data_IF_640066969794
#
_entry.id   IF_640066969794
#
_cell.length_a   1.000
_cell.length_b   1.000
_cell.length_c   1.000
_cell.angle_alpha   90.00
_cell.angle_beta   90.00
_cell.angle_gamma   90.00
#
_symmetry.space_group_name_H-M   'P 1'
#
loop_
_entity.id
_entity.type
_entity.pdbx_description
1 polymer ?
#
# COMPACT_ATOMS: atom_id res chain seq x y z
N UNK A 1 -51.44 28.81 -54.31
CA UNK A 1 -49.89 29.21 -54.23
C UNK A 1 -49.57 30.52 -52.88
N UNK A 2 -49.68 29.61 -51.50
CA UNK A 2 -48.98 31.18 -50.45
C UNK A 2 -47.97 30.39 -50.22
N UNK A 3 -46.65 31.16 -50.41
CA UNK A 3 -45.66 31.19 -50.68
C UNK A 3 -45.16 31.58 -48.73
N UNK A 4 -44.90 31.27 -47.63
CA UNK A 4 -44.85 31.21 -46.16
C UNK A 4 -43.70 32.18 -46.02
N UNK A 5 -43.53 33.54 -45.67
CA UNK A 5 -42.30 34.42 -45.58
C UNK A 5 -41.58 33.89 -44.59
N UNK A 6 -40.18 33.56 -44.54
CA UNK A 6 -39.01 33.25 -43.83
C UNK A 6 -38.19 34.72 -43.47
N UNK A 7 -38.69 34.86 -41.64
CA UNK A 7 -37.97 36.16 -41.66
C UNK A 7 -36.61 36.39 -41.59
N UNK A 8 -35.80 37.03 -42.06
CA UNK A 8 -34.65 36.90 -41.97
C UNK A 8 -33.40 37.40 -40.74
N UNK A 9 -34.44 37.29 -39.51
CA UNK A 9 -33.18 37.19 -38.56
C UNK A 9 -33.46 36.23 -37.04
N UNK A 10 -33.17 35.01 -37.81
CA UNK A 10 -33.41 33.83 -36.89
C UNK A 10 -31.60 33.27 -36.44
N UNK A 11 -31.28 33.06 -35.63
CA UNK A 11 -29.90 32.61 -35.25
C UNK A 11 -29.42 31.86 -35.76
N UNK A 12 -28.34 31.45 -36.38
CA UNK A 12 -27.30 30.09 -36.73
C UNK A 12 -27.15 28.83 -35.86
N UNK A 13 -28.48 28.95 -34.63
CA UNK A 13 -28.93 27.82 -34.21
C UNK A 13 -30.23 26.66 -34.63
N UNK A 14 -30.64 27.64 -35.91
CA UNK A 14 -31.56 27.00 -36.30
C UNK A 14 -32.23 26.25 -37.40
N UNK A 15 -31.10 27.06 -38.71
CA UNK A 15 -30.86 26.68 -39.98
C UNK A 15 -29.99 25.41 -40.68
N UNK A 16 -29.23 24.22 -39.45
CA UNK A 16 -29.42 23.11 -39.53
C UNK A 16 -30.27 21.69 -40.08
N UNK A 17 -31.44 22.13 -39.92
CA UNK A 17 -32.63 21.44 -40.54
C UNK A 17 -34.14 21.61 -42.03
N UNK A 18 -33.85 21.86 -42.91
CA UNK A 18 -35.15 22.37 -43.47
C UNK A 18 -35.33 20.55 -43.35
N UNK A 19 -36.75 20.03 -42.84
CA UNK A 19 -37.48 18.91 -42.62
C UNK A 19 -37.70 18.96 -44.67
N UNK A 20 -37.89 18.04 -45.19
CA UNK A 20 -38.53 17.85 -46.14
C UNK A 20 -40.04 17.54 -45.98
N UNK A 21 -41.13 17.47 -47.01
CA UNK A 21 -42.17 17.31 -47.14
C UNK A 21 -42.96 16.17 -45.76
N UNK A 22 -42.19 15.32 -45.52
CA UNK A 22 -42.61 13.90 -44.46
C UNK A 22 -41.92 14.09 -43.54
N UNK A 23 -41.14 15.25 -42.76
CA UNK A 23 -40.10 15.39 -41.79
C UNK A 23 -38.90 15.01 -41.41
N UNK A 24 -38.18 14.36 -42.32
CA UNK A 24 -37.25 14.07 -42.42
C UNK A 24 -36.14 14.76 -43.04
N UNK A 25 -35.09 14.85 -41.92
CA UNK A 25 -33.88 15.49 -42.09
C UNK A 25 -33.24 14.81 -43.62
N UNK A 26 -32.86 16.16 -44.33
CA UNK A 26 -32.30 15.80 -45.68
C UNK A 26 -31.16 16.20 -45.83
N UNK A 27 -29.88 15.73 -45.73
CA UNK A 27 -28.67 16.06 -45.77
C UNK A 27 -27.20 15.01 -45.12
N UNK A 28 -26.59 14.42 -45.64
CA UNK A 28 -25.61 13.69 -45.40
C UNK A 28 -24.49 14.59 -44.18
N UNK A 29 -24.83 16.08 -43.83
CA UNK A 29 -24.32 17.39 -43.26
C UNK A 29 -24.76 17.27 -41.94
N UNK A 30 -25.84 16.92 -41.70
CA UNK A 30 -27.05 16.85 -40.39
C UNK A 30 -26.33 15.38 -39.80
N UNK A 31 -26.17 14.27 -40.31
CA UNK A 31 -25.41 12.45 -39.87
C UNK A 31 -24.25 13.29 -39.05
N UNK A 32 -23.44 14.05 -40.35
CA UNK A 32 -21.77 13.93 -40.20
C UNK A 32 -21.99 15.03 -38.99
N UNK A 33 -22.67 15.59 -38.96
CA UNK A 33 -22.71 17.25 -37.60
C UNK A 33 -23.01 16.30 -36.27
N UNK A 34 -24.08 15.27 -36.01
CA UNK A 34 -24.25 14.96 -35.10
C UNK A 34 -23.51 13.92 -34.84
N UNK A 35 -22.92 13.22 -35.43
CA UNK A 35 -21.47 12.02 -35.00
C UNK A 35 -20.62 12.94 -34.79
N UNK A 36 -20.52 14.21 -35.21
CA UNK A 36 -19.09 14.72 -34.91
C UNK A 36 -19.64 15.54 -33.29
N UNK A 37 -20.24 15.69 -32.75
CA UNK A 37 -21.00 16.32 -31.43
C UNK A 37 -20.17 15.27 -30.41
N UNK A 38 -20.37 15.49 -29.19
CA UNK A 38 -19.91 14.80 -28.10
C UNK A 38 -20.85 13.90 -27.70
N UNK A 39 -22.02 13.65 -28.50
CA UNK A 39 -23.15 13.32 -28.25
C UNK A 39 -23.03 11.75 -28.96
N UNK A 40 -22.37 12.05 -30.30
CA UNK A 40 -21.95 10.96 -31.65
C UNK A 40 -21.63 9.49 -31.14
N UNK A 41 -21.04 9.56 -30.11
CA UNK A 41 -20.85 8.13 -29.82
C UNK A 41 -21.81 7.25 -29.00
N UNK A 42 -22.39 7.79 -28.96
CA UNK A 42 -24.27 7.21 -28.07
C UNK A 42 -24.72 6.78 -29.66
N UNK A 43 -24.70 7.70 -30.56
CA UNK A 43 -25.43 7.17 -31.91
C UNK A 43 -24.92 6.07 -32.72
N UNK A 44 -23.54 5.93 -32.07
CA UNK A 44 -22.88 4.88 -32.95
C UNK A 44 -22.81 3.16 -32.40
N UNK A 45 -23.53 2.31 -32.87
CA UNK A 45 -23.73 1.10 -32.40
C UNK A 45 -22.76 0.15 -32.65
N UNK A 46 -22.72 -0.46 -31.43
CA UNK A 46 -21.24 -2.06 -31.04
C UNK A 46 -21.86 -2.97 -30.88
N UNK A 47 -21.29 -4.19 -31.22
CA UNK A 47 -21.58 -5.34 -31.31
C UNK A 47 -20.44 -6.15 -30.56
N UNK A 48 -20.49 -7.23 -29.74
CA UNK A 48 -19.49 -7.67 -29.21
C UNK A 48 -18.91 -9.12 -30.12
N UNK A 49 -18.07 -9.30 -30.62
CA UNK A 49 -17.65 -10.34 -31.65
C UNK A 49 -18.00 -11.34 -31.61
N UNK A 50 -17.86 -12.21 -29.90
CA UNK A 50 -17.94 -13.47 -29.59
C UNK A 50 -19.68 -13.48 -29.68
N UNK A 51 -20.95 -12.72 -30.14
CA UNK A 51 -21.70 -13.14 -30.16
C UNK A 51 -22.85 -12.68 -28.82
N UNK A 52 -22.32 -11.91 -28.13
CA UNK A 52 -23.31 -11.14 -26.64
C UNK A 52 -24.92 -10.65 -27.70
N UNK A 53 -25.93 -11.67 -27.13
CA UNK A 53 -27.26 -10.40 -27.99
C UNK A 53 -27.74 -9.25 -27.34
N UNK A 54 -26.66 -8.11 -26.92
CA UNK A 54 -26.93 -7.11 -26.60
C UNK A 54 -26.60 -5.92 -27.13
N UNK A 55 -26.77 -5.39 -28.71
CA UNK A 55 -26.61 -4.79 -29.23
C UNK A 55 -26.58 -3.46 -28.41
N UNK A 56 -25.32 -2.80 -28.40
CA UNK A 56 -24.77 -1.71 -27.84
C UNK A 56 -24.17 -0.56 -28.21
N UNK A 57 -23.78 0.72 -27.50
CA UNK A 57 -23.09 2.01 -28.06
C UNK A 57 -21.88 2.20 -27.91
N UNK A 58 -21.00 2.59 -28.79
CA UNK A 58 -19.55 3.11 -28.34
C UNK A 58 -19.29 4.00 -27.10
N UNK A 59 -20.11 4.67 -26.65
CA UNK A 59 -20.31 5.52 -25.52
C UNK A 59 -20.38 4.46 -24.55
N UNK A 60 -21.40 3.55 -24.33
CA UNK A 60 -21.85 2.69 -23.35
C UNK A 60 -20.63 1.47 -23.06
N UNK A 61 -19.67 1.39 -24.29
CA UNK A 61 -18.44 0.65 -24.11
C UNK A 61 -17.56 1.54 -23.62
N UNK A 62 -17.47 3.06 -23.80
CA UNK A 62 -16.36 3.71 -23.83
C UNK A 62 -16.70 3.79 -22.28
N UNK A 63 -17.90 3.98 -21.27
CA UNK A 63 -18.18 4.55 -20.08
C UNK A 63 -17.76 2.81 -19.00
N UNK A 64 -17.07 1.78 -19.39
CA UNK A 64 -16.45 1.18 -18.37
C UNK A 64 -15.16 1.45 -17.42
N UNK A 65 -14.82 2.56 -17.52
CA UNK A 65 -13.52 3.69 -16.75
C UNK A 65 -13.97 4.64 -17.55
N UNK A 66 -12.99 5.71 -16.41
CA UNK A 66 -12.90 7.34 -16.48
C UNK A 66 -11.46 7.38 -16.58
N UNK A 67 -10.89 8.30 -17.04
CA UNK A 67 -9.37 8.50 -17.44
C UNK A 67 -9.41 9.89 -17.52
N UNK A 68 -8.57 10.37 -15.82
CA UNK A 68 -8.13 11.38 -15.49
C UNK A 68 -7.82 12.75 -16.16
N UNK A 69 -6.84 12.68 -17.43
CA UNK A 69 -6.28 13.02 -18.23
C UNK A 69 -6.98 13.30 -19.16
N UNK A 70 -7.40 12.22 -20.03
CA UNK A 70 -8.17 12.56 -21.42
C UNK A 70 -9.08 13.22 -21.00
N UNK A 71 -10.32 12.66 -19.90
CA UNK A 71 -11.59 12.98 -19.69
C UNK A 71 -11.97 14.24 -18.77
N UNK A 72 -10.86 14.74 -18.10
CA UNK A 72 -10.62 16.07 -17.11
C UNK A 72 -9.76 16.97 -17.40
N UNK A 73 -8.56 16.68 -17.99
CA UNK A 73 -7.96 17.78 -17.58
C UNK A 73 -7.59 17.91 -19.69
N UNK A 74 -8.11 19.38 -19.34
CA UNK A 74 -7.60 20.08 -20.89
C UNK A 74 -6.34 19.32 -21.99
N UNK A 75 -6.38 19.46 -22.79
CA UNK A 75 -5.17 18.96 -23.68
C UNK A 75 -5.01 17.63 -23.76
N UNK A 76 -5.91 16.76 -22.48
CA UNK A 76 -5.52 14.80 -22.15
C UNK A 76 -4.06 14.79 -21.88
N UNK A 77 -3.46 15.50 -21.54
CA UNK A 77 -1.96 15.32 -20.68
C UNK A 77 -1.73 15.78 -19.77
N UNK A 78 -1.20 15.17 -18.35
CA UNK A 78 -0.68 15.90 -17.51
C UNK A 78 0.96 16.16 -17.57
N UNK A 79 0.83 17.49 -17.41
CA UNK A 79 2.03 18.14 -17.37
C UNK A 79 2.78 19.37 -16.51
N UNK A 80 3.77 19.33 -16.03
CA UNK A 80 4.16 20.33 -15.09
C UNK A 80 3.56 20.21 -13.94
N UNK A 81 3.76 18.92 -13.24
CA UNK A 81 3.24 18.93 -11.75
C UNK A 81 1.81 19.96 -11.07
N UNK A 82 1.03 20.25 -12.34
CA UNK A 82 -0.85 21.05 -11.64
C UNK A 82 -1.16 20.66 -10.84
N UNK A 83 -1.63 21.33 -10.28
CA UNK A 83 -2.82 20.96 -9.05
C UNK A 83 -4.11 20.61 -9.67
N UNK A 84 -4.43 19.32 -9.20
CA UNK A 84 -5.52 18.48 -10.42
C UNK A 84 -6.46 18.21 -9.39
N UNK A 85 -6.87 18.97 -7.64
CA UNK A 85 -7.41 18.45 -7.20
C UNK A 85 -8.89 18.34 -7.68
N UNK A 86 -9.78 19.57 -7.92
CA UNK A 86 -10.58 19.77 -8.81
C UNK A 86 -11.17 18.77 -9.73
N UNK A 87 -10.17 18.61 -10.34
CA UNK A 87 -10.54 17.56 -11.98
C UNK A 87 -10.75 16.06 -11.32
N UNK A 88 -9.52 15.76 -10.16
CA UNK A 88 -9.90 14.51 -9.63
C UNK A 88 -11.13 14.40 -9.03
N UNK A 89 -11.63 15.39 -8.20
CA UNK A 89 -12.88 15.34 -7.13
C UNK A 89 -13.62 15.21 -8.13
N UNK A 90 -13.80 15.35 -9.43
CA UNK A 90 -14.81 15.74 -9.98
C UNK A 90 -14.90 14.14 -11.41
N UNK A 91 -13.80 13.61 -11.54
CA UNK A 91 -13.70 12.51 -11.95
C UNK A 91 -14.57 11.06 -11.29
N UNK A 92 -13.86 11.32 -9.70
CA UNK A 92 -14.39 10.33 -8.73
C UNK A 92 -15.71 10.28 -8.61
N UNK A 93 -16.48 11.71 -8.22
CA UNK A 93 -17.85 12.06 -8.42
C UNK A 93 -18.67 11.80 -9.81
N UNK A 94 -18.15 11.95 -10.75
CA UNK A 94 -18.84 11.31 -12.52
C UNK A 94 -18.81 9.83 -12.51
N UNK A 95 -17.54 9.28 -12.13
CA UNK A 95 -18.03 7.85 -11.62
C UNK A 95 -18.99 7.29 -10.85
N UNK A 96 -18.65 8.03 -9.61
CA UNK A 96 -19.86 7.30 -8.94
C UNK A 96 -21.71 7.68 -9.09
N UNK A 97 -21.27 8.94 -9.52
CA UNK A 97 -22.87 9.05 -10.53
C UNK A 97 -23.39 8.47 -11.29
N UNK A 98 -22.38 8.08 -12.30
CA UNK A 98 -22.36 6.88 -13.65
C UNK A 98 -22.24 5.66 -13.18
N UNK A 99 -22.09 5.16 -12.63
CA UNK A 99 -21.78 4.03 -11.98
C UNK A 99 -20.99 3.48 -12.61
N UNK A 100 -19.89 3.96 -12.86
CA UNK A 100 -18.13 3.52 -13.80
C UNK A 100 -17.81 3.13 -12.29
N UNK A 101 -16.73 1.89 -12.45
CA UNK A 101 -16.18 0.91 -11.44
C UNK A 101 -15.14 1.75 -11.34
N UNK A 102 -14.29 2.59 -12.28
CA UNK A 102 -12.97 3.07 -12.02
C UNK A 102 -12.55 4.28 -12.70
N UNK A 103 -11.67 5.10 -11.77
CA UNK A 103 -10.95 6.05 -12.41
C UNK A 103 -9.29 5.65 -12.47
N UNK A 104 -9.12 5.88 -13.97
CA UNK A 104 -8.01 5.68 -14.22
C UNK A 104 -6.92 7.15 -13.85
N UNK A 105 -5.98 7.06 -13.10
CA UNK A 105 -4.77 8.52 -12.71
C UNK A 105 -3.24 7.66 -13.50
N UNK A 106 -3.05 8.41 -14.07
CA UNK A 106 -1.95 8.64 -15.42
C UNK A 106 -1.31 9.88 -15.09
N UNK A 107 0.23 10.42 -14.33
CA UNK A 107 0.96 11.36 -14.57
C UNK A 107 1.21 11.64 -12.75
N UNK A 108 2.39 12.81 -13.27
CA UNK A 108 2.59 13.63 -12.18
C UNK A 108 1.82 14.63 -11.48
N UNK A 109 1.04 14.98 -10.29
CA UNK A 109 0.50 16.50 -10.18
C UNK A 109 0.58 16.46 -8.43
N UNK A 110 0.07 18.10 -8.20
CA UNK A 110 -0.45 17.37 -6.66
C UNK A 110 -1.75 18.03 -6.61
N UNK A 111 -2.03 18.08 -4.82
CA UNK A 111 -3.55 18.28 -4.29
C UNK A 111 -2.97 19.21 -3.53
N UNK A 112 -4.34 20.00 -2.86
CA UNK A 112 -4.15 21.46 -2.32
C UNK A 112 -6.04 21.23 -1.54
N UNK A 113 -6.51 20.38 -1.44
CA UNK A 113 -7.52 19.79 -1.09
C UNK A 113 -7.73 18.06 -0.37
N UNK A 114 -8.42 17.68 0.20
CA UNK A 114 -8.94 16.56 0.81
C UNK A 114 -9.72 15.82 -0.52
N UNK A 115 -9.43 14.62 -1.25
CA UNK A 115 -10.10 13.87 -2.48
C UNK A 115 -10.89 13.03 -1.47
N UNK A 116 -12.01 13.12 -1.67
CA UNK A 116 -13.04 12.26 -1.16
C UNK A 116 -13.52 10.58 -2.25
N UNK A 117 -12.79 9.72 -1.25
CA UNK A 117 -13.33 8.60 -2.29
C UNK A 117 -14.58 7.59 -2.06
N UNK A 118 -15.33 7.73 -3.05
CA UNK A 118 -16.53 7.11 -3.09
C UNK A 118 -17.06 6.34 -3.01
N UNK A 119 -18.25 5.40 -2.36
CA UNK A 119 -18.34 3.76 -2.24
C UNK A 119 -18.54 3.50 -3.71
N UNK A 120 -17.77 1.96 -4.34
CA UNK A 120 -17.86 1.39 -5.26
C UNK A 120 -16.95 1.65 -6.25
N UNK A 121 -16.13 2.54 -6.30
CA UNK A 121 -15.31 3.53 -7.27
C UNK A 121 -13.89 3.49 -6.45
N UNK A 122 -13.19 2.79 -7.92
CA UNK A 122 -11.40 2.46 -7.75
C UNK A 122 -10.89 3.97 -8.31
N UNK A 123 -9.91 3.73 -7.49
CA UNK A 123 -9.15 5.12 -8.11
C UNK A 123 -7.86 4.32 -8.38
N UNK A 124 -7.36 3.69 -9.67
CA UNK A 124 -6.46 3.29 -10.36
C UNK A 124 -5.50 3.79 -10.93
N UNK A 125 -3.98 4.60 -10.38
CA UNK A 125 -2.91 4.40 -10.68
C UNK A 125 -2.07 3.40 -11.70
N UNK A 126 -1.45 3.25 -11.74
CA UNK A 126 0.08 2.35 -12.13
C UNK A 126 1.52 2.35 -11.17
N UNK A 127 1.98 3.30 -10.74
CA UNK A 127 2.61 2.75 -9.24
C UNK A 127 3.34 4.23 -9.51
N UNK A 128 4.48 4.07 -8.68
CA UNK A 128 5.07 5.30 -8.18
C UNK A 128 5.73 5.73 -9.78
N UNK A 129 6.61 5.14 -11.03
CA UNK A 129 7.00 5.54 -11.84
C UNK A 129 6.00 6.20 -12.92
N UNK A 130 4.46 6.31 -12.39
CA UNK A 130 3.51 6.90 -13.52
C UNK A 130 2.55 7.35 -12.83
N UNK A 131 2.57 7.28 -11.70
CA UNK A 131 1.02 7.77 -10.95
C UNK A 131 2.05 8.24 -9.54
N UNK A 132 2.22 9.92 -9.79
CA UNK A 132 2.81 10.23 -8.74
C UNK A 132 2.09 11.76 -8.23
N UNK A 133 1.39 11.34 -7.29
CA UNK A 133 0.94 13.01 -6.17
C UNK A 133 1.49 13.38 -5.31
N UNK A 134 1.52 14.75 -5.11
CA UNK A 134 2.33 15.32 -3.73
C UNK A 134 1.37 16.52 -3.47
N UNK A 135 1.41 16.71 -2.12
CA UNK A 135 0.85 17.72 -1.18
C UNK A 135 1.34 19.01 -2.05
N UNK A 136 -0.08 19.58 -1.96
CA UNK A 136 0.35 21.10 -2.34
C UNK A 136 0.59 21.70 -0.71
N UNK A 137 1.63 22.87 -0.94
CA UNK A 137 1.80 23.73 0.41
C UNK A 137 0.93 23.98 1.54
N UNK A 138 -0.55 24.40 0.07
CA UNK A 138 -1.55 24.66 0.89
C UNK A 138 -2.58 23.82 1.56
N UNK A 139 -2.31 22.58 0.93
CA UNK A 139 -3.46 21.11 1.95
C UNK A 139 -4.19 21.48 2.64
N UNK A 140 -5.88 21.98 2.37
CA UNK A 140 -6.84 22.26 2.78
C UNK A 140 -6.85 20.81 3.79
N UNK A 141 -7.29 20.80 5.18
CA UNK A 141 -7.78 19.60 6.11
C UNK A 141 -6.91 18.34 6.20
N UNK A 142 -5.57 18.53 5.87
CA UNK A 142 -3.94 17.78 6.32
C UNK A 142 -4.65 16.26 6.23
N UNK A 143 -5.73 16.05 5.44
CA UNK A 143 -5.92 14.56 5.07
C UNK A 143 -5.84 14.22 3.13
N UNK A 144 -4.87 14.19 2.30
CA UNK A 144 -4.81 13.95 1.08
C UNK A 144 -6.40 13.27 0.07
N UNK A 145 -6.30 11.84 1.07
CA UNK A 145 -7.32 11.24 0.40
C UNK A 145 -8.37 10.94 2.32
N UNK A 146 -9.47 10.42 1.63
CA UNK A 146 -10.74 9.82 2.72
C UNK A 146 -11.75 9.52 2.06
N UNK A 147 -12.09 8.23 2.55
CA UNK A 147 -13.30 7.43 2.16
C UNK A 147 -14.42 8.74 2.80
N UNK A 148 -15.56 8.28 2.02
CA UNK A 148 -16.82 8.98 2.54
C UNK A 148 -17.98 8.37 2.65
N UNK A 149 -19.01 8.22 3.62
CA UNK A 149 -19.70 7.98 4.12
C UNK A 149 -20.89 8.71 2.89
N UNK A 150 -22.07 7.36 2.32
CA UNK A 150 -22.66 7.83 1.58
C UNK A 150 -24.15 8.63 2.47
N UNK A 151 -24.17 8.37 3.75
CA UNK A 151 -25.65 8.97 4.46
C UNK A 151 -25.09 8.53 6.50
N UNK A 152 -25.89 9.34 7.07
CA UNK A 152 -25.63 9.02 8.54
C UNK A 152 -25.32 7.47 8.46
N UNK A 153 -26.49 6.75 7.86
CA UNK A 153 -26.65 5.27 8.11
C UNK A 153 -25.79 4.35 7.24
N UNK A 154 -25.48 4.81 6.39
CA UNK A 154 -24.57 4.52 4.88
C UNK A 154 -23.50 4.28 5.24
N UNK A 155 -22.67 3.43 5.18
CA UNK A 155 -21.39 3.57 5.36
C UNK A 155 -20.21 3.84 4.31
N UNK A 156 -19.13 3.66 3.81
CA UNK A 156 -18.68 3.36 2.45
C UNK A 156 -18.65 2.43 2.34
N UNK A 157 -18.90 1.55 1.03
CA UNK A 157 -18.30 0.29 0.86
C UNK A 157 -17.75 -0.04 -0.49
N UNK A 158 -16.83 -0.80 -0.22
CA UNK A 158 -16.30 -1.40 -1.32
C UNK A 158 -15.43 -0.13 -2.41
N UNK A 159 -14.80 0.95 -1.76
CA UNK A 159 -13.58 1.62 -1.88
C UNK A 159 -12.40 1.25 -2.36
N UNK A 160 -11.79 1.28 -3.45
CA UNK A 160 -10.57 0.87 -3.81
C UNK A 160 -9.65 1.80 -3.98
N UNK A 161 -8.25 1.63 -3.51
CA UNK A 161 -7.17 2.55 -4.13
C UNK A 161 -6.14 1.61 -4.57
N UNK A 162 -5.32 1.59 -6.35
CA UNK A 162 -4.70 0.89 -6.64
C UNK A 162 -3.42 1.53 -6.81
N UNK A 163 -2.25 1.21 -7.01
CA UNK A 163 -1.54 2.23 -7.64
C UNK A 163 -0.84 3.78 -7.11
N UNK A 164 -1.46 4.30 -6.47
CA UNK A 164 -1.17 5.36 -6.18
C UNK A 164 0.28 5.82 -5.50
N UNK A 165 0.86 6.68 -5.82
CA UNK A 165 2.38 7.06 -4.83
C UNK A 165 1.94 8.36 -4.80
N UNK A 166 1.50 9.05 -3.15
CA UNK A 166 1.83 9.93 -2.48
C UNK A 166 2.62 10.49 -1.93
N UNK A 167 2.88 11.36 -1.88
CA UNK A 167 4.21 12.31 -1.31
C UNK A 167 3.91 13.31 -0.79
N UNK A 168 3.72 13.71 0.73
CA UNK A 168 3.19 14.53 1.48
C UNK A 168 4.10 15.80 1.50
N UNK A 169 5.35 15.75 0.92
CA UNK A 169 6.39 16.82 0.56
C UNK A 169 6.71 17.76 1.42
N UNK A 170 7.15 17.16 2.35
CA UNK A 170 7.52 17.59 3.66
C UNK A 170 6.57 18.83 4.71
N UNK A 171 5.06 18.92 3.71
CA UNK A 171 4.05 19.54 4.73
C UNK A 171 3.43 18.56 6.10
N UNK A 172 3.68 19.97 7.06
CA UNK A 172 3.72 18.79 8.26
C UNK A 172 2.48 18.87 8.51
N UNK A 173 1.87 17.86 9.04
CA UNK A 173 0.71 17.22 9.79
C UNK A 173 -0.47 16.38 8.54
N UNK A 174 0.33 15.76 7.30
CA UNK A 174 -0.31 15.73 6.65
C UNK A 174 -1.23 13.91 6.99
N UNK A 175 -1.93 13.64 6.93
CA UNK A 175 -2.60 12.19 6.62
C UNK A 175 -2.96 11.91 5.18
N UNK A 176 -1.93 10.63 5.03
CA UNK A 176 -1.95 10.28 3.18
C UNK A 176 -3.25 9.91 3.09
N UNK A 177 -3.94 8.81 4.02
CA UNK A 177 -5.49 8.23 3.27
C UNK A 177 -5.93 7.92 4.85
N UNK A 178 -7.00 8.67 5.06
CA UNK A 178 -7.75 8.27 5.99
C UNK A 178 -9.47 7.09 5.58
N UNK A 179 -8.91 6.59 6.46
CA UNK A 179 -10.53 5.37 6.08
C UNK A 179 -11.52 5.52 6.80
N UNK A 180 -12.65 6.23 6.69
CA UNK A 180 -13.19 6.30 7.36
C UNK A 180 -14.20 5.46 7.62
N UNK A 181 -14.90 5.23 8.23
CA UNK A 181 -16.39 4.22 8.04
C UNK A 181 -16.63 3.84 7.36
N UNK A 182 -15.64 2.74 6.68
CA UNK A 182 -15.84 1.76 5.61
C UNK A 182 -16.04 0.56 5.50
N UNK A 183 -16.72 -0.47 4.80
CA UNK A 183 -16.31 -1.90 4.63
C UNK A 183 -15.62 -2.08 3.32
N UNK A 184 -15.28 -3.52 3.06
CA UNK A 184 -15.00 -4.08 2.11
C UNK A 184 -14.12 -3.13 1.32
N UNK A 185 -13.29 -1.90 2.20
CA UNK A 185 -11.93 -1.19 0.87
C UNK A 185 -11.26 -2.14 1.02
N UNK A 186 -10.36 -2.05 -0.20
CA UNK A 186 -8.88 -2.30 -0.66
C UNK A 186 -8.06 -1.36 -1.02
N UNK A 187 -6.64 -1.43 -0.65
CA UNK A 187 -5.83 -0.48 -0.95
C UNK A 187 -4.69 -1.37 -1.20
N UNK A 188 -4.32 -1.29 -2.71
CA UNK A 188 -3.28 -2.25 -3.15
C UNK A 188 -2.23 -1.49 -3.87
N UNK A 189 -0.92 -1.74 -3.81
CA UNK A 189 0.41 -1.18 -4.44
C UNK A 189 0.29 0.66 -4.14
N UNK A 190 0.11 1.06 -3.28
CA UNK A 190 -0.27 2.58 -2.61
C UNK A 190 1.11 2.51 -2.04
N UNK A 191 1.97 3.61 -2.09
CA UNK A 191 2.69 4.11 -1.39
C UNK A 191 3.04 5.53 -0.83
N UNK A 192 2.39 6.10 0.42
CA UNK A 192 2.46 7.34 1.35
C UNK A 192 3.68 7.58 2.03
N UNK A 193 4.27 8.42 1.40
CA UNK A 193 5.79 8.94 2.22
C UNK A 193 5.90 10.02 2.81
N UNK A 194 6.39 10.55 3.71
CA UNK A 194 6.48 12.06 4.86
C UNK A 194 5.47 12.04 5.28
N UNK A 195 4.65 11.18 5.64
CA UNK A 195 3.37 11.70 5.92
C UNK A 195 3.15 12.17 7.42
N UNK A 196 2.80 12.91 8.59
CA UNK A 196 2.55 12.28 9.13
C UNK A 196 1.77 11.09 9.94
N UNK A 197 0.09 10.49 8.90
CA UNK A 197 -0.26 9.54 9.24
C UNK A 197 0.09 8.77 7.89
N UNK A 198 0.99 7.56 7.79
CA UNK A 198 0.29 7.39 6.66
C UNK A 198 -0.93 7.16 5.82
N UNK A 199 -1.20 5.83 6.71
CA UNK A 199 -3.36 5.22 6.71
C UNK A 199 -3.35 5.52 8.19
N UNK A 200 -4.77 6.51 8.07
CA UNK A 200 -5.38 6.76 9.03
C UNK A 200 -6.60 5.82 9.24
N UNK A 201 -7.13 5.53 10.27
CA UNK A 201 -8.41 5.04 10.36
C UNK A 201 -9.42 5.25 11.49
N UNK A 202 -10.81 6.41 10.77
CA UNK A 202 -11.75 6.72 11.72
C UNK A 202 -11.11 8.17 12.33
N UNK A 203 -10.24 8.46 11.43
CA UNK A 203 -10.18 9.88 12.39
C UNK A 203 -10.90 11.16 11.65
N UNK A 204 -11.13 11.27 10.68
CA UNK A 204 -12.39 12.11 10.49
C UNK A 204 -13.72 12.15 11.46
N UNK A 205 -14.04 10.88 11.61
CA UNK A 205 -14.98 10.93 12.43
C UNK A 205 -14.36 10.79 13.91
N UNK A 206 -13.51 10.89 14.65
CA UNK A 206 -12.77 10.76 15.67
C UNK A 206 -12.33 12.53 15.96
N UNK A 207 -12.30 13.46 15.22
CA UNK A 207 -12.08 14.74 15.19
C UNK A 207 -13.19 15.71 15.20
N UNK A 208 -14.29 14.82 14.44
CA UNK A 208 -15.83 15.41 14.37
C UNK A 208 -16.66 15.20 15.53
N UNK A 209 -16.74 14.76 16.06
CA UNK A 209 -17.69 14.24 17.74
C UNK A 209 -17.58 15.36 18.73
N UNK A 210 -18.98 15.19 19.12
CA UNK A 210 -19.44 16.49 19.83
C UNK A 210 -18.43 15.64 21.20
N UNK A 211 -17.91 16.70 22.59
CA UNK A 211 -16.99 16.73 23.35
C UNK A 211 -18.19 15.87 24.44
N UNK A 212 -19.48 16.22 23.83
CA UNK A 212 -20.55 15.19 25.25
C UNK A 212 -21.05 13.78 25.38
N UNK A 213 -20.50 13.53 24.18
CA UNK A 213 -20.57 12.11 24.04
C UNK A 213 -19.76 11.26 24.71
N UNK A 214 -20.53 10.34 25.65
CA UNK A 214 -19.88 9.22 26.11
C UNK A 214 -18.72 8.84 25.47
N UNK A 215 -17.23 8.52 25.90
CA UNK A 215 -16.13 7.75 25.46
C UNK A 215 -16.77 6.12 24.83
N UNK A 216 -16.55 6.14 23.70
CA UNK A 216 -16.27 4.52 23.40
C UNK A 216 -15.72 3.66 24.00
N UNK A 217 -16.37 2.90 24.68
CA UNK A 217 -15.36 2.15 25.89
C UNK A 217 -15.85 0.71 25.46
N UNK A 218 -15.17 -0.41 24.75
CA UNK A 218 -15.42 -1.69 25.19
C UNK A 218 -16.52 -2.17 25.61
N UNK A 219 -17.80 -2.95 25.39
CA UNK A 219 -18.47 -3.22 24.49
C UNK A 219 -18.89 -2.44 23.39
N UNK A 220 -19.36 -0.74 23.91
CA UNK A 220 -20.45 0.25 23.40
C UNK A 220 -19.47 0.72 22.09
N UNK A 221 -18.33 0.41 22.11
CA UNK A 221 -17.25 0.68 20.81
C UNK A 221 -18.33 0.54 19.41
N UNK A 222 -19.63 -0.05 19.30
CA UNK A 222 -20.06 -0.49 17.68
C UNK A 222 -21.22 0.69 17.89
N UNK A 223 -21.17 1.52 18.65
CA UNK A 223 -21.62 2.72 18.21
C UNK A 223 -21.31 3.86 16.76
N UNK A 224 -21.97 4.16 16.21
CA UNK A 224 -21.72 4.47 14.76
C UNK A 224 -21.41 5.83 14.79
N UNK A 225 -22.02 6.76 15.54
CA UNK A 225 -21.65 8.40 15.55
C UNK A 225 -20.78 8.09 16.74
N UNK A 226 -20.42 7.34 17.37
CA UNK A 226 -19.38 7.67 18.29
C UNK A 226 -17.87 7.22 18.25
N UNK A 227 -17.25 6.17 17.31
CA UNK A 227 -16.08 5.79 17.12
C UNK A 227 -15.34 5.61 15.74
N UNK A 228 -16.49 5.37 14.79
CA UNK A 228 -16.00 5.59 13.19
C UNK A 228 -15.98 3.74 13.44
N UNK A 229 -16.49 3.17 11.99
CA UNK A 229 -16.10 1.88 12.00
C UNK A 229 -15.49 1.25 10.99
N UNK A 230 -14.57 0.51 10.72
CA UNK A 230 -13.93 0.25 9.15
C UNK A 230 -13.60 -1.08 9.43
N UNK A 231 -14.44 -2.16 8.84
CA UNK A 231 -14.04 -3.48 8.58
C UNK A 231 -14.48 -4.15 7.56
N UNK A 232 -13.61 -5.30 7.10
CA UNK A 232 -13.31 -6.41 6.16
C UNK A 232 -12.42 -5.75 5.04
N UNK A 233 -11.91 -4.63 5.43
CA UNK A 233 -10.74 -3.86 4.50
C UNK A 233 -9.44 -4.75 3.88
N UNK A 234 -8.76 -4.99 3.02
CA UNK A 234 -7.66 -5.41 2.34
C UNK A 234 -6.78 -3.93 2.59
N UNK A 235 -5.36 -4.61 2.95
CA UNK A 235 -4.40 -3.62 2.27
C UNK A 235 -3.49 -4.16 2.05
N UNK A 236 -2.71 -3.96 1.06
CA UNK A 236 -2.02 -4.86 0.29
C UNK A 236 -0.74 -4.28 -0.80
N UNK A 237 0.42 -5.16 -0.44
CA UNK A 237 1.32 -3.93 -1.00
C UNK A 237 1.77 -2.92 -1.02
N UNK A 238 1.22 -2.33 0.50
CA UNK A 238 1.66 -0.90 0.26
C UNK A 238 2.85 -0.39 1.08
N UNK A 239 3.71 0.50 0.69
CA UNK A 239 4.91 1.11 1.17
C UNK A 239 4.74 2.67 1.98
N UNK A 240 4.58 2.31 3.41
CA UNK A 240 4.69 3.52 4.34
C UNK A 240 6.46 4.15 4.67
N UNK A 241 6.87 4.73 3.57
CA UNK A 241 8.29 5.12 4.35
C UNK A 241 8.27 6.62 5.04
N UNK A 242 9.25 6.83 6.15
CA UNK A 242 9.28 7.67 7.17
C UNK A 242 7.96 8.66 7.21
N UNK A 243 7.51 7.60 7.64
CA UNK A 243 6.08 8.57 7.96
C UNK A 243 6.58 8.51 9.54
N UNK A 244 5.86 9.17 10.35
CA UNK A 244 5.91 9.33 11.78
C UNK A 244 5.07 8.67 12.31
N UNK A 245 4.10 7.95 11.68
CA UNK A 245 3.14 6.92 12.25
C UNK A 245 2.62 6.44 10.95
N UNK A 246 2.96 4.88 10.41
CA UNK A 246 2.77 4.09 9.76
C UNK A 246 1.14 4.17 9.51
N UNK A 247 0.80 3.45 10.31
CA UNK A 247 -0.76 3.20 10.83
C UNK A 247 -1.04 4.03 11.93
N UNK A 248 -2.26 4.83 11.79
CA UNK A 248 -3.04 5.10 13.29
C UNK A 248 -4.56 4.78 13.19
N UNK A 249 -4.79 4.18 14.58
CA UNK A 249 -5.83 3.92 15.15
C UNK A 249 -6.80 4.74 15.98
N UNK A 250 -7.94 5.36 15.61
CA UNK A 250 -8.92 6.39 15.82
C UNK A 250 -9.61 5.58 16.77
N UNK A 251 -10.71 4.64 15.90
CA UNK A 251 -11.84 4.00 16.14
C UNK A 251 -11.97 2.53 15.95
N UNK A 252 -13.25 1.90 15.63
CA UNK A 252 -13.29 0.40 15.56
C UNK A 252 -12.72 0.12 14.11
N UNK A 253 -11.46 -0.52 14.00
CA UNK A 253 -10.83 -1.49 13.10
C UNK A 253 -10.50 -3.02 12.99
N UNK A 254 -11.60 -4.05 12.69
CA UNK A 254 -11.67 -5.21 13.18
C UNK A 254 -11.80 -6.16 11.40
N UNK A 255 -11.11 -7.36 11.24
CA UNK A 255 -11.08 -8.12 10.41
C UNK A 255 -11.03 -7.76 9.09
N UNK A 256 -10.13 -6.65 9.12
CA UNK A 256 -8.91 -6.13 8.23
C UNK A 256 -7.39 -6.80 7.72
N UNK A 257 -7.68 -7.17 6.69
CA UNK A 257 -5.87 -8.07 6.26
C UNK A 257 -5.21 -7.50 5.92
N UNK A 258 -3.93 -7.39 6.46
CA UNK A 258 -2.75 -6.72 5.40
C UNK A 258 -2.01 -7.58 5.51
N UNK A 259 -1.43 -7.45 3.79
CA UNK A 259 -0.93 -8.40 3.47
C UNK A 259 0.44 -8.05 2.44
N UNK A 260 1.92 -8.88 3.09
CA UNK A 260 3.00 -8.28 2.03
C UNK A 260 3.26 -6.27 2.09
N UNK A 261 3.01 -5.83 2.82
CA UNK A 261 3.05 -4.61 3.42
C UNK A 261 4.43 -4.31 3.74
N UNK A 262 5.39 -2.96 3.62
CA UNK A 262 6.42 -2.53 3.93
C UNK A 262 6.60 -1.33 4.60
N UNK A 263 7.53 -1.64 5.52
CA UNK A 263 7.43 -0.09 6.31
C UNK A 263 8.79 0.09 6.34
N UNK A 264 9.39 1.68 6.53
CA UNK A 264 10.41 1.75 6.46
C UNK A 264 11.10 3.21 7.53
N UNK A 265 11.64 3.54 8.01
CA UNK A 265 12.05 4.75 8.68
C UNK A 265 10.93 5.82 9.27
N UNK A 266 10.12 4.94 9.95
CA UNK A 266 9.17 5.05 10.39
C UNK A 266 9.03 5.97 11.84
N UNK A 267 8.53 6.74 12.24
CA UNK A 267 8.17 6.93 14.06
C UNK A 267 7.97 5.75 14.63
N UNK A 268 6.57 5.02 14.08
CA UNK A 268 5.96 4.29 15.04
C UNK A 268 5.17 3.58 13.98
N UNK A 269 5.25 2.19 13.57
CA UNK A 269 4.18 1.26 12.27
C UNK A 269 3.01 1.07 12.42
N UNK A 270 2.86 0.56 14.16
CA UNK A 270 1.15 0.06 13.83
C UNK A 270 1.05 0.63 15.67
N UNK A 271 0.05 1.98 15.64
CA UNK A 271 0.04 2.65 16.70
C UNK A 271 -1.79 2.37 17.13
N UNK A 272 -1.42 1.51 18.15
CA UNK A 272 -3.35 1.11 18.47
C UNK A 272 -3.08 1.94 20.02
N UNK A 273 -2.18 2.90 20.16
CA UNK A 273 -2.28 3.47 21.60
C UNK A 273 -3.52 4.36 22.17
N UNK A 274 -4.49 4.49 20.89
CA UNK A 274 -5.56 5.56 21.47
C UNK A 274 -6.94 4.33 22.51
N UNK A 275 -6.92 5.07 23.39
CA UNK A 275 -7.41 4.06 24.45
C UNK A 275 -8.92 4.07 23.88
N UNK A 276 -9.52 4.39 22.76
CA UNK A 276 -10.87 4.46 22.80
C UNK A 276 -10.72 3.51 21.06
N UNK A 277 -9.38 3.16 20.86
CA UNK A 277 -9.21 2.41 19.19
C UNK A 277 -9.51 0.59 19.72
N UNK A 278 -10.40 0.33 19.09
CA UNK A 278 -10.89 -1.00 18.98
C UNK A 278 -10.00 -2.15 17.89
N UNK A 279 -9.07 -2.30 18.15
CA UNK A 279 -8.24 -3.62 17.24
C UNK A 279 -7.71 -4.79 17.07
N UNK A 280 -9.15 -5.61 16.97
CA UNK A 280 -9.07 -6.71 17.26
C UNK A 280 -8.92 -7.76 15.45
N UNK A 281 -8.94 -8.80 16.00
CA UNK A 281 -9.20 -10.05 15.15
C UNK A 281 -9.02 -9.66 13.11
N UNK A 282 -7.69 -8.80 13.73
CA UNK A 282 -7.17 -7.96 12.49
C UNK A 282 -5.77 -9.59 11.69
N UNK A 283 -5.50 -9.31 10.80
CA UNK A 283 -4.45 -10.28 10.39
C UNK A 283 -3.45 -9.87 9.68
N UNK A 284 -2.24 -9.64 9.95
CA UNK A 284 -1.17 -9.65 9.11
C UNK A 284 -0.15 -10.29 8.25
N UNK A 285 -0.23 -10.48 7.40
CA UNK A 285 0.58 -11.53 6.47
C UNK A 285 1.90 -10.78 5.97
N UNK A 286 3.17 -11.45 6.16
CA UNK A 286 4.13 -11.12 5.39
C UNK A 286 4.29 -9.55 5.49
N UNK A 287 4.27 -9.03 6.59
CA UNK A 287 4.63 -7.19 6.64
C UNK A 287 6.46 -7.35 7.23
N UNK A 288 6.88 -6.19 6.61
CA UNK A 288 8.41 -5.84 6.50
C UNK A 288 8.16 -4.86 7.35
N UNK A 289 8.85 -4.43 8.72
CA UNK A 289 9.07 -3.34 9.18
C UNK A 289 10.50 -3.02 9.64
N UNK A 290 11.56 -1.89 8.75
CA UNK A 290 12.35 -2.15 8.66
C UNK A 290 13.44 -0.50 9.10
N UNK A 291 13.57 -0.73 10.11
CA UNK A 291 14.59 0.90 11.16
C UNK A 291 13.86 2.35 11.31
N UNK A 292 12.19 1.13 11.84
CA UNK A 292 11.48 2.06 12.63
C UNK A 292 11.15 2.48 13.87
N UNK A 293 11.58 3.18 14.86
CA UNK A 293 11.66 3.28 15.83
C UNK A 293 10.88 2.71 16.86
N UNK A 294 9.84 2.26 16.45
CA UNK A 294 8.82 1.48 17.48
C UNK A 294 7.87 0.51 16.38
N UNK A 295 7.53 -0.49 16.46
CA UNK A 295 6.58 -1.45 15.74
C UNK A 295 5.44 -1.50 15.85
N UNK A 296 5.26 -1.34 17.09
CA UNK A 296 3.89 -1.48 17.59
C UNK A 296 3.69 -0.78 19.21
N UNK A 297 2.48 0.27 19.13
CA UNK A 297 2.53 1.10 20.27
C UNK A 297 1.49 0.51 20.40
N UNK A 298 0.95 0.49 22.40
CA UNK A 298 -0.45 0.09 22.98
C UNK A 298 -0.67 1.34 23.96
N UNK A 299 -1.42 1.55 24.19
CA UNK A 299 -2.60 1.85 25.39
C UNK A 299 -1.87 1.49 26.45
N UNK A 300 -1.39 2.21 27.32
CA UNK A 300 -1.07 2.40 28.78
C UNK A 300 -2.67 1.85 29.61
N UNK A 301 -2.69 0.73 30.00
CA UNK A 301 -4.39 0.48 30.20
C UNK A 301 -4.61 0.70 31.83
N UNK A 302 -3.14 1.02 32.53
CA UNK A 302 -3.04 0.83 33.77
C UNK A 302 -3.43 -0.11 34.40
N UNK A 303 -3.30 -0.46 36.05
CA UNK A 303 -3.27 -1.92 37.02
C UNK A 303 -4.42 -2.69 37.00
N UNK A 304 -5.19 -1.84 36.14
CA UNK A 304 -6.96 -3.02 36.03
C UNK A 304 -7.70 -2.96 34.86
N UNK A 305 -7.11 -2.27 33.29
CA UNK A 305 -7.75 -2.43 32.37
C UNK A 305 -6.61 -3.35 31.43
N UNK A 306 -7.42 -4.50 30.67
CA UNK A 306 -6.26 -5.32 30.05
C UNK A 306 -6.06 -4.83 28.31
N UNK A 307 -5.59 -5.37 27.68
CA UNK A 307 -5.69 -5.36 26.32
C UNK A 307 -6.71 -6.19 25.78
N UNK A 308 -8.10 -5.71 25.62
CA UNK A 308 -8.89 -7.06 25.03
C UNK A 308 -8.75 -7.40 23.65
N UNK A 309 -7.81 -6.37 22.78
CA UNK A 309 -7.44 -6.85 21.41
C UNK A 309 -6.55 -8.37 21.20
N UNK A 310 -6.99 -8.52 20.38
CA UNK A 310 -6.60 -9.97 19.83
C UNK A 310 -6.30 -10.41 18.37
N UNK A 311 -4.87 -9.93 17.56
CA UNK A 311 -4.94 -9.90 16.35
C UNK A 311 -3.80 -11.14 16.14
N UNK A 312 -3.76 -11.83 14.56
CA UNK A 312 -2.82 -12.25 14.32
C UNK A 312 -2.21 -12.08 13.37
N UNK A 313 -0.54 -12.21 13.44
CA UNK A 313 0.64 -12.17 12.50
C UNK A 313 1.41 -13.32 12.23
N UNK A 314 1.46 -12.92 11.06
CA UNK A 314 2.59 -14.44 10.10
C UNK A 314 3.37 -13.66 9.60
N UNK A 315 4.61 -14.43 9.32
CA UNK A 315 5.95 -13.91 8.93
C UNK A 315 6.00 -12.50 8.85
N UNK A 316 5.73 -11.84 9.83
CA UNK A 316 6.25 -10.40 10.12
C UNK A 316 7.47 -10.19 10.57
N UNK A 317 8.35 -9.18 10.03
CA UNK A 317 9.93 -9.04 10.10
C UNK A 317 9.67 -7.65 10.94
N UNK A 318 10.74 -7.51 11.45
CA UNK A 318 11.25 -6.60 12.41
C UNK A 318 12.98 -6.38 12.37
N UNK A 319 13.17 -5.59 11.48
CA UNK A 319 14.81 -5.56 11.39
C UNK A 319 15.11 -3.49 11.20
N UNK A 320 16.21 -4.12 12.18
CA UNK A 320 17.11 -3.05 12.51
C UNK A 320 18.68 -2.70 12.47
N UNK A 321 19.01 -2.68 11.58
CA UNK A 321 20.46 -1.54 11.72
C UNK A 321 21.25 -0.33 11.82
N UNK A 322 20.01 0.34 12.31
CA UNK A 322 20.35 2.06 12.67
C UNK A 322 21.07 1.87 14.09
N UNK A 323 21.75 2.86 14.26
CA UNK A 323 21.89 3.18 15.95
C UNK A 323 21.08 3.30 16.80
N UNK A 324 19.84 3.35 16.55
CA UNK A 324 18.75 3.41 17.97
C UNK A 324 17.70 2.00 18.20
N UNK A 325 17.87 1.68 19.02
CA UNK A 325 17.03 0.74 19.54
C UNK A 325 15.79 0.64 18.78
N UNK A 326 14.80 -0.44 17.93
CA UNK A 326 13.27 -0.46 17.69
C UNK A 326 13.03 -0.89 18.95
N UNK A 327 11.67 -0.71 19.06
CA UNK A 327 10.92 -1.25 20.38
C UNK A 327 9.94 -2.20 19.80
N UNK A 328 9.79 -3.36 20.22
CA UNK A 328 8.53 -4.38 19.98
C UNK A 328 7.52 -4.44 21.27
N UNK A 329 7.16 -3.68 21.94
CA UNK A 329 6.23 -3.78 22.86
C UNK A 329 4.96 -5.20 22.51
N UNK A 330 4.99 -6.14 23.51
CA UNK A 330 3.71 -7.22 23.30
C UNK A 330 2.82 -6.88 24.19
N UNK A 331 1.55 -6.39 24.11
CA UNK A 331 0.45 -6.25 25.23
C UNK A 331 -0.01 -7.44 25.96
N UNK A 332 0.40 -8.59 25.45
CA UNK A 332 -0.31 -10.19 25.85
C UNK A 332 -1.64 -10.15 24.69
N UNK A 333 -1.98 -11.64 24.42
CA UNK A 333 -3.54 -12.30 23.51
C UNK A 333 -2.87 -11.59 22.24
N UNK A 334 -1.82 -11.89 21.51
CA UNK A 334 -1.73 -11.63 20.08
C UNK A 334 -1.37 -13.09 19.72
N UNK A 335 -1.15 -13.69 19.12
CA UNK A 335 -0.92 -14.64 17.86
C UNK A 335 0.62 -14.33 16.71
N UNK A 336 1.39 -14.53 17.19
CA UNK A 336 2.67 -14.37 15.90
C UNK A 336 2.87 -15.83 15.89
N UNK A 337 3.09 -16.08 14.54
CA UNK A 337 3.92 -17.28 13.48
C UNK A 337 4.78 -16.46 12.70
N UNK A 338 5.70 -17.14 12.96
CA UNK A 338 6.98 -17.06 11.80
C UNK A 338 7.66 -15.39 12.41
N UNK A 339 7.78 -14.99 13.61
CA UNK A 339 7.59 -13.68 14.23
C UNK A 339 9.42 -13.60 13.77
N UNK A 340 10.10 -13.15 12.88
CA UNK A 340 11.36 -12.97 12.23
C UNK A 340 12.18 -11.23 13.12
N UNK A 341 13.01 -11.51 14.11
CA UNK A 341 13.97 -10.07 14.80
C UNK A 341 15.36 -10.26 14.02
N UNK A 342 15.25 -8.79 13.52
CA UNK A 342 16.68 -8.80 12.79
C UNK A 342 17.82 -7.75 13.57
N UNK A 343 19.22 -7.36 13.75
CA UNK A 343 19.81 -8.50 13.97
C UNK A 343 19.16 -9.69 14.90
N UNK A 344 19.82 -10.42 14.42
CA UNK A 344 19.01 -11.86 15.80
C UNK A 344 19.81 -11.69 16.65
N UNK A 345 19.12 -12.10 18.21
CA UNK A 345 19.32 -11.88 19.64
C UNK A 345 20.28 -10.85 19.78
N UNK A 346 20.04 -9.45 19.13
CA UNK A 346 20.70 -7.97 19.78
C UNK A 346 19.34 -7.50 20.32
N UNK A 347 19.42 -7.53 21.36
CA UNK A 347 18.83 -6.54 22.45
C UNK A 347 18.59 -4.71 22.26
N UNK A 348 19.98 -4.55 21.55
CA UNK A 348 20.67 -2.89 21.44
C UNK A 348 19.96 -2.29 19.90
N UNK A 349 19.29 -3.38 19.35
CA UNK A 349 18.93 -3.28 17.80
C UNK A 349 17.54 -3.48 17.74
N UNK A 350 16.97 -4.61 18.28
CA UNK A 350 15.91 -4.65 18.65
C UNK A 350 15.26 -5.30 19.67
N UNK A 351 14.48 -4.08 20.48
CA UNK A 351 14.21 -4.57 22.03
C UNK A 351 12.70 -4.95 22.67
N UNK A 352 12.45 -6.83 22.21
CA UNK A 352 11.22 -7.04 22.70
C UNK A 352 10.79 -7.22 23.64
N UNK A 353 9.68 -7.32 24.48
CA UNK A 353 9.10 -6.73 25.54
C UNK A 353 7.30 -6.83 25.73
N UNK A 354 7.09 -7.60 27.07
CA UNK A 354 5.64 -7.84 27.30
C UNK A 354 5.09 -6.66 28.47
N UNK A 355 4.27 -6.14 28.11
CA UNK A 355 4.15 -4.76 28.49
C UNK A 355 3.10 -4.89 29.67
N UNK A 356 2.45 -5.99 29.92
CA UNK A 356 1.45 -6.59 30.31
C UNK A 356 1.56 -8.09 31.34
N UNK A 357 2.87 -8.07 31.79
CA UNK A 357 3.39 -9.23 32.56
C UNK A 357 2.62 -9.51 33.47
N UNK A 358 2.58 -8.61 34.35
CA UNK A 358 2.21 -8.57 35.86
C UNK A 358 0.94 -9.13 35.90
N UNK A 359 0.04 -8.84 35.02
CA UNK A 359 -1.19 -9.55 34.74
C UNK A 359 -1.60 -10.40 34.18
N UNK A 360 -0.38 -11.48 34.01
CA UNK A 360 -0.69 -13.05 33.46
C UNK A 360 -1.13 -13.08 31.84
N UNK A 361 -1.22 -11.64 31.15
CA UNK A 361 -1.57 -11.61 29.86
C UNK A 361 0.11 -12.07 28.80
N UNK A 362 -0.18 -13.27 28.01
CA UNK A 362 0.66 -13.51 27.04
C UNK A 362 0.40 -13.59 25.77
N UNK A 363 0.98 -13.52 24.94
CA UNK A 363 0.93 -13.79 23.32
C UNK A 363 1.32 -15.62 23.43
N UNK A 364 1.11 -15.62 21.73
CA UNK A 364 1.36 -16.79 21.69
C UNK A 364 2.45 -16.34 20.46
N UNK A 365 3.80 -17.40 20.54
CA UNK A 365 4.56 -17.22 19.56
C UNK A 365 5.30 -18.34 18.71
N UNK A 366 4.33 -18.84 17.65
CA UNK A 366 4.79 -20.38 17.00
C UNK A 366 5.82 -19.89 16.28
N UNK A 367 7.21 -20.47 16.38
CA UNK A 367 8.17 -20.16 15.38
C UNK A 367 8.88 -18.69 15.14
N UNK A 368 9.69 -18.60 16.19
CA UNK A 368 10.57 -17.20 15.90
C UNK A 368 12.27 -17.84 15.97
N UNK A 369 12.81 -16.44 15.05
CA UNK A 369 14.24 -16.42 15.16
C UNK A 369 14.97 -15.99 16.42
N UNK A 370 14.05 -16.02 17.96
CA UNK A 370 14.41 -14.98 18.61
C UNK A 370 14.76 -16.22 19.91
N UNK A 371 15.66 -16.13 20.69
CA UNK A 371 16.21 -17.17 21.47
C UNK A 371 15.30 -16.73 22.88
N UNK A 372 14.28 -17.52 23.55
CA UNK A 372 13.93 -16.93 24.89
C UNK A 372 15.01 -17.27 25.98
N UNK A 373 16.17 -17.34 25.92
CA UNK A 373 16.66 -17.38 27.22
C UNK A 373 17.31 -16.01 26.84
N UNK A 374 17.48 -15.09 26.41
CA UNK A 374 17.57 -13.87 26.52
C UNK A 374 16.58 -13.04 27.03
N UNK A 375 15.44 -13.93 27.17
CA UNK A 375 14.75 -13.01 28.15
C UNK A 375 14.80 -13.14 29.91
N UNK A 376 15.55 -12.16 30.20
CA UNK A 376 16.13 -12.01 31.24
C UNK A 376 14.56 -11.47 32.19
N UNK A 377 13.77 -11.51 31.65
CA UNK A 377 11.83 -11.08 32.10
C UNK A 377 11.26 -11.31 30.62
N UNK A 378 9.75 -11.97 31.27
CA UNK A 378 8.70 -12.18 30.01
C UNK A 378 8.38 -13.64 29.16
N UNK A 379 8.38 -14.25 29.57
CA UNK A 379 8.08 -15.39 29.02
C UNK A 379 6.52 -15.36 28.23
N UNK A 380 6.63 -16.04 27.07
CA UNK A 380 5.28 -16.60 26.82
C UNK A 380 4.39 -17.66 27.26
N UNK A 381 3.46 -17.32 27.61
CA UNK A 381 2.37 -18.25 28.06
C UNK A 381 1.99 -20.02 27.22
N UNK A 382 2.39 -19.71 26.21
CA UNK A 382 2.66 -21.24 25.18
C UNK A 382 3.88 -20.68 24.16
N UNK A 383 4.76 -21.50 24.48
CA UNK A 383 5.81 -21.78 23.17
C UNK A 383 5.84 -22.92 22.55
N UNK A 384 5.46 -23.07 21.37
CA UNK A 384 5.75 -24.22 20.27
C UNK A 384 6.79 -23.62 19.41
N UNK A 385 7.79 -23.95 20.07
CA UNK A 385 9.34 -23.57 19.35
C UNK A 385 9.87 -24.73 17.98
N UNK A 386 9.23 -23.90 17.15
CA UNK A 386 9.08 -24.59 15.45
C UNK A 386 10.08 -23.75 15.02
N UNK A 387 11.59 -23.29 14.86
CA UNK A 387 12.33 -22.43 14.41
C UNK A 387 11.49 -22.19 12.93
N UNK A 388 11.28 -20.70 12.53
CA UNK A 388 10.54 -20.45 11.42
C UNK A 388 11.91 -19.80 10.46
N UNK A 389 11.92 -20.58 8.80
CA UNK A 389 12.96 -20.10 7.76
C UNK A 389 11.91 -19.72 7.35
N UNK A 390 11.60 -18.17 7.94
CA UNK A 390 11.07 -17.21 7.16
C UNK A 390 11.44 -17.05 5.26
N UNK A 391 10.88 -17.40 4.28
CA UNK A 391 11.41 -17.27 2.90
C UNK A 391 10.85 -15.89 1.92
N UNK A 392 9.70 -15.19 2.52
CA UNK A 392 8.82 -14.28 1.84
C UNK A 392 9.23 -12.67 1.82
N UNK A 393 9.75 -12.54 3.24
CA UNK A 393 10.12 -11.35 3.09
C UNK A 393 11.40 -10.81 2.69
N UNK A 394 12.29 -11.29 2.41
CA UNK A 394 13.63 -11.17 2.38
C UNK A 394 14.53 -10.70 0.97
N UNK A 395 13.50 -10.68 0.15
CA UNK A 395 14.16 -10.43 -1.46
C UNK A 395 14.58 -9.29 -1.60
N UNK A 396 14.73 -7.84 -1.13
CA UNK A 396 15.11 -6.91 -1.08
C UNK A 396 16.84 -6.77 0.01
N UNK A 397 16.65 -7.69 1.02
CA UNK A 397 17.69 -7.34 2.36
C UNK A 397 19.05 -8.15 1.53
N UNK A 398 20.23 -7.51 1.36
CA UNK A 398 21.71 -7.91 1.40
C UNK A 398 22.43 -7.97 2.28
N UNK A 399 22.34 -8.98 3.20
CA UNK A 399 22.82 -9.63 4.50
C UNK A 399 24.57 -9.22 4.87
N UNK A 400 25.24 -9.49 3.43
CA UNK A 400 26.76 -9.42 3.15
C UNK A 400 27.12 -8.98 1.82
N UNK A 401 28.46 -7.87 2.07
CA UNK A 401 28.90 -7.30 0.77
C UNK A 401 29.84 -7.74 0.44
N UNK A 402 30.31 -8.42 -0.78
CA UNK A 402 31.84 -8.64 -0.97
C UNK A 402 32.42 -7.96 -2.21
N UNK A 403 33.39 -7.41 -2.20
CA UNK A 403 34.40 -6.81 -3.74
C UNK A 403 34.82 -7.99 -3.65
N UNK A 404 34.92 -8.11 -5.31
CA UNK A 404 36.08 -9.13 -5.90
C UNK A 404 36.29 -8.55 -7.09
N UNK A 405 37.72 -8.62 -7.23
CA UNK A 405 39.02 -7.78 -8.24
C UNK A 405 40.13 -8.63 -8.77
N UNK A 406 39.91 -9.78 -9.60
CA UNK A 406 40.77 -10.20 -10.07
C UNK A 406 40.88 -11.01 -11.32
N UNK A 407 42.56 -11.53 -11.97
CA UNK A 407 42.27 -11.96 -12.74
C UNK A 407 42.43 -13.73 -12.75
N UNK A 408 41.61 -14.07 -13.22
CA UNK A 408 41.36 -15.87 -12.60
C UNK A 408 42.10 -16.94 -13.63
N UNK A 409 43.08 -17.66 -13.64
CA UNK A 409 43.91 -18.16 -14.68
C UNK A 409 42.88 -19.40 -15.61
N UNK A 410 43.09 -19.66 -16.73
CA UNK A 410 42.51 -20.99 -17.24
C UNK A 410 42.47 -22.44 -16.05
N UNK A 411 41.68 -22.14 -15.63
CA UNK A 411 41.72 -24.42 -15.04
C UNK A 411 41.71 -23.71 -13.14
N UNK A 412 42.02 -22.10 -12.85
CA UNK A 412 42.25 -21.85 -11.55
C UNK A 412 40.66 -21.15 -11.05
N UNK A 413 41.29 -21.55 -9.56
CA UNK A 413 39.90 -20.86 -8.70
C UNK A 413 40.23 -19.09 -8.17
N UNK A 414 39.29 -18.72 -8.17
CA UNK A 414 39.46 -17.32 -7.08
C UNK A 414 38.33 -17.72 -5.94
N UNK A 415 39.06 -17.06 -5.05
CA UNK A 415 38.06 -16.95 -3.30
C UNK A 415 37.88 -15.43 -3.48
N UNK A 416 37.06 -15.88 -2.43
CA UNK A 416 36.41 -14.61 -1.74
C UNK A 416 35.37 -14.97 -0.16
N UNK A 417 35.55 -14.38 0.53
CA UNK A 417 34.88 -14.61 2.13
C UNK A 417 34.13 -13.32 2.02
N UNK A 418 32.95 -13.97 2.26
CA UNK A 418 31.54 -12.83 2.54
C UNK A 418 31.34 -12.77 3.76
N UNK A 419 31.53 -11.78 4.91
CA UNK A 419 31.09 -12.01 6.41
C UNK A 419 29.74 -11.42 6.39
N UNK A 420 28.81 -12.88 6.80
CA UNK A 420 27.14 -12.08 7.33
C UNK A 420 26.95 -12.55 8.65
N UNK A 421 26.83 -11.68 9.29
CA UNK A 421 25.93 -11.80 10.42
C UNK A 421 25.09 -13.09 10.88
N UNK A 422 25.56 -13.96 11.68
CA UNK A 422 24.80 -15.00 12.27
C UNK A 422 24.35 -16.00 11.02
N UNK A 423 25.03 -15.90 10.32
CA UNK A 423 25.22 -17.04 8.63
C UNK A 423 25.63 -18.90 9.06
N UNK A 424 24.30 -19.61 8.97
CA UNK A 424 24.79 -20.82 9.69
C UNK A 424 24.70 -22.07 8.59
N UNK A 425 25.54 -23.25 9.11
CA UNK A 425 25.40 -24.26 8.33
C UNK A 425 24.03 -24.49 7.57
N UNK A 426 23.44 -24.73 6.43
CA UNK A 426 21.72 -25.13 6.03
C UNK A 426 20.92 -24.11 5.74
N UNK A 427 21.73 -22.55 5.70
CA UNK A 427 21.20 -21.45 5.38
C UNK A 427 21.34 -21.38 3.75
N UNK A 428 19.66 -21.41 3.19
CA UNK A 428 20.09 -21.00 1.79
C UNK A 428 20.53 -19.61 1.19
N UNK A 429 20.84 -19.08 -0.09
CA UNK A 429 21.59 -17.82 0.32
C UNK A 429 21.65 -17.84 -2.02
N UNK A 430 20.94 -16.49 -1.55
CA UNK A 430 20.91 -15.65 -3.10
C UNK A 430 22.28 -14.89 -3.30
N UNK A 431 22.58 -14.93 -4.46
CA UNK A 431 24.02 -14.12 -4.62
C UNK A 431 23.29 -12.75 -5.47
N UNK A 432 23.65 -11.93 -6.09
CA UNK A 432 23.86 -11.02 -6.76
C UNK A 432 24.87 -10.50 -7.16
N UNK A 433 25.25 -10.29 -8.21
CA UNK A 433 26.99 -9.85 -8.69
C UNK A 433 26.43 -8.28 -9.89
N UNK A 434 27.06 -7.28 -9.57
CA UNK A 434 27.24 -6.61 -10.23
C UNK A 434 28.04 -6.49 -11.72
N UNK A 435 28.63 -7.56 -12.22
CA UNK A 435 29.51 -8.30 -13.24
C UNK A 435 29.33 -9.54 -13.08
N UNK A 436 28.96 -10.23 -14.41
CA UNK A 436 29.16 -12.00 -14.17
C UNK A 436 29.98 -12.39 -15.63
N UNK A 437 30.75 -13.14 -15.62
CA UNK A 437 31.45 -13.80 -16.89
C UNK A 437 30.21 -15.41 -16.92
N UNK A 438 30.07 -15.51 -18.19
CA UNK A 438 29.49 -16.78 -18.25
C UNK A 438 30.02 -18.02 -18.59
N UNK A 439 31.53 -17.36 -18.86
CA UNK A 439 32.45 -18.98 -18.79
C UNK A 439 33.15 -19.52 -16.90
N UNK A 440 32.67 -18.50 -16.37
CA UNK A 440 32.79 -18.81 -14.41
C UNK A 440 31.61 -19.97 -14.18
N UNK A 441 31.83 -20.51 -13.40
CA UNK A 441 31.43 -21.69 -12.36
C UNK A 441 31.53 -21.25 -11.63
N UNK A 442 30.50 -20.65 -10.66
CA UNK A 442 30.37 -20.28 -9.51
C UNK A 442 29.56 -20.86 -8.42
N UNK A 443 30.83 -21.14 -7.55
CA UNK A 443 30.05 -22.15 -6.31
C UNK A 443 30.09 -21.39 -5.12
N UNK A 444 29.47 -21.62 -3.70
CA UNK A 444 29.59 -20.80 -2.39
C UNK A 444 29.65 -21.95 -1.30
N UNK A 445 29.78 -22.29 -0.09
CA UNK A 445 30.11 -22.97 0.44
C UNK A 445 29.90 -22.10 2.14
N UNK A 446 29.28 -22.75 3.08
CA UNK A 446 28.87 -22.32 4.71
C UNK A 446 30.65 -22.34 5.32
N UNK A 447 31.92 -21.19 6.01
CA UNK A 447 32.48 -21.37 6.36
C UNK A 447 32.31 -21.17 7.61
N UNK A 448 33.16 -21.84 9.15
CA UNK A 448 33.27 -21.25 10.46
C UNK A 448 33.23 -19.96 10.35
N UNK A 449 32.05 -19.57 11.53
CA UNK A 449 32.13 -18.41 11.85
C UNK A 449 31.47 -17.25 11.55
N UNK A 450 30.00 -17.62 10.91
CA UNK A 450 29.55 -16.53 10.44
C UNK A 450 29.58 -15.86 9.08
N UNK A 451 30.29 -16.78 8.12
CA UNK A 451 31.23 -16.34 7.10
C UNK A 451 30.56 -17.35 5.55
N UNK A 452 30.83 -16.94 4.52
CA UNK A 452 30.01 -17.43 2.85
C UNK A 452 31.58 -17.54 2.55
N UNK A 453 32.20 -18.60 1.67
CA UNK A 453 33.24 -18.39 1.00
C UNK A 453 32.39 -18.50 -0.67
N UNK A 454 32.85 -17.71 -1.47
CA UNK A 454 32.32 -17.86 -2.31
C UNK A 454 33.51 -17.95 -3.49
N UNK A 455 33.37 -18.97 -5.00
CA UNK A 455 34.26 -20.04 -5.54
C UNK A 455 34.09 -19.46 -6.99
N UNK A 456 34.84 -19.11 -7.68
CA UNK A 456 34.64 -18.59 -9.57
C UNK A 456 36.10 -19.52 -9.62
N UNK A 457 35.36 -20.73 -10.69
CA UNK A 457 36.12 -21.59 -10.91
C UNK A 457 36.58 -20.90 -12.70
N UNK A 458 37.83 -20.50 -13.21
CA UNK A 458 37.61 -20.53 -14.57
C UNK A 458 38.16 -21.94 -15.32
N UNK A 459 36.77 -22.32 -16.21
CA UNK A 459 36.87 -23.48 -17.30
C UNK A 459 36.30 -23.19 -18.53
N UNK A 460 37.73 -21.84 -18.99
CA UNK A 460 37.52 -21.44 -19.93
C UNK A 460 39.06 -21.83 -20.61
N UNK A 461 39.12 -21.32 -21.62
CA UNK A 461 40.78 -21.82 -22.57
C UNK A 461 41.79 -20.31 -21.95
N UNK A 462 41.29 -19.05 -21.89
CA UNK A 462 41.38 -17.72 -21.50
C UNK A 462 41.29 -17.10 -20.11
N UNK A 463 42.07 -16.38 -19.71
CA UNK A 463 42.62 -15.61 -18.48
C UNK A 463 40.94 -14.83 -18.05
N UNK A 464 40.11 -14.77 -17.33
CA UNK A 464 39.66 -14.00 -16.82
C UNK A 464 39.37 -12.60 -16.02
N UNK A 465 39.59 -11.66 -16.49
CA UNK A 465 39.60 -10.71 -15.49
C UNK A 465 38.07 -10.28 -15.17
N UNK A 466 37.72 -10.14 -13.62
CA UNK A 466 36.42 -10.13 -12.83
C UNK A 466 36.58 -9.11 -12.01
N UNK A 467 35.83 -7.94 -12.00
CA UNK A 467 35.38 -6.85 -10.86
C UNK A 467 34.04 -6.93 -10.60
N UNK A 468 33.68 -7.26 -9.55
CA UNK A 468 32.29 -7.13 -9.38
C UNK A 468 32.39 -7.00 -7.84
N UNK A 469 31.00 -6.54 -7.36
CA UNK A 469 30.51 -6.03 -6.44
C UNK A 469 29.50 -7.70 -6.27
N UNK A 470 29.74 -8.18 -5.17
CA UNK A 470 28.49 -9.55 -4.97
C UNK A 470 27.64 -9.04 -3.55
N UNK A 471 26.64 -9.33 -3.22
CA UNK A 471 25.59 -9.28 -2.33
C UNK A 471 24.73 -10.30 -1.86
N UNK A 472 24.77 -10.66 -0.59
CA UNK A 472 24.38 -11.57 -0.86
C UNK A 472 22.97 -11.48 0.30
N UNK A 473 21.47 -12.06 -0.71
CA UNK A 473 20.66 -12.17 0.43
C UNK A 473 20.71 -13.29 0.98
N UNK A 474 20.67 -13.39 2.40
CA UNK A 474 20.06 -14.85 2.85
C UNK A 474 18.99 -15.62 3.50
N UNK A 475 18.58 -16.47 2.98
CA UNK A 475 17.04 -17.42 3.29
C UNK A 475 17.12 -18.15 4.56
N UNK A 476 16.05 -18.04 5.31
CA UNK A 476 16.64 -19.14 6.63
C UNK A 476 16.12 -20.73 6.10
N UNK A 477 17.02 -21.82 6.25
CA UNK A 477 17.07 -22.95 6.17
C UNK A 477 16.29 -23.76 6.01
N UNK A 478 16.13 -25.21 5.18
CA UNK A 478 15.66 -26.26 5.29
C UNK A 478 16.29 -26.79 6.24
N UNK A 479 15.70 -27.36 7.67
CA UNK A 479 15.96 -28.39 8.38
C UNK A 479 15.25 -29.63 7.45
N UNK A 480 15.73 -30.69 6.72
CA UNK A 480 15.50 -32.13 6.85
C UNK A 480 15.44 -32.92 7.96
#
# INVERSE_FOLDING_TARGET
>A
MITKPINSQISSAMTAAAPDENGQSVCDNTLRHDLAQPTGAGLSGYQNPEGGSSATTVARKLRTSIDLAADFVSGGEISGNPDLTEQLQAAIDAAFALRVPVVTVTGVFKISDTILLRTGVEVRGQGAHYTYISASSSLQGKTAFRTVKQSRTERNKDCKMTGISFDANSVLGVVGLDIDESDYFKIENCSFWNCENGIAYNKYTWDTRDASTIPPTYPNANNITDGGMSYFGVVQGVSLPSCTIAHKYYGVVNRCTYLSNSYSNCGVVYDFAEPHAVVESNTYISCNIEGCRSAFEWPNYGENNYSPFSNTWITTSIDNNNTFTTLVKDPGRQTFIGLSLFPRDDMSKVSYYNINQEHGQYSTLVGSNFDPRYATYRQFGATFNEQINAIRGINNKVFGTANYNATIAPGEVGEVIMHIDGFTPGMAVCLGFTNSNPELIINHSAVAGSSLLITFCNKSTDSIHLNTIISATCFGGVSM
#
